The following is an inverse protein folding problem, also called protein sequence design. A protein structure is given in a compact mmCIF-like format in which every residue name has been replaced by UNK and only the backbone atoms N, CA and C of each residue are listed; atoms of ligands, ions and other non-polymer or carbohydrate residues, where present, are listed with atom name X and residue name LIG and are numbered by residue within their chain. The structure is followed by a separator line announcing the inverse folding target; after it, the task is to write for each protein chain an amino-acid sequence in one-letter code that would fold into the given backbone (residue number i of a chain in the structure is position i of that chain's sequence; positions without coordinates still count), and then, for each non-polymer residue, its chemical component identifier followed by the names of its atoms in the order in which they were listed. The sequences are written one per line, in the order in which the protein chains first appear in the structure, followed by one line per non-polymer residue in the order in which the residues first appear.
data_IF_830594551063
#
_entry.id   IF_830594551063
#
_cell.length_a   1.000
_cell.length_b   1.000
_cell.length_c   1.000
_cell.angle_alpha   90.00
_cell.angle_beta   90.00
_cell.angle_gamma   90.00
#
_symmetry.space_group_name_H-M   'P 1'
#
loop_
_entity.id
_entity.type
_entity.pdbx_description
1 polymer ?
#
# COMPACT_ATOMS: atom_id res chain seq x y z
N UNK A 1 4.51 12.12 32.20
CA UNK A 1 4.55 10.91 31.97
C UNK A 1 2.89 10.78 32.16
N UNK A 2 2.23 11.55 30.96
CA UNK A 2 0.57 11.18 30.68
C UNK A 2 0.64 9.85 30.22
N UNK A 3 -0.37 8.83 30.54
CA UNK A 3 -0.91 7.75 30.50
C UNK A 3 -0.98 7.63 29.03
N UNK A 4 -0.18 6.98 27.98
CA UNK A 4 -0.94 6.97 26.35
C UNK A 4 -2.47 6.43 26.42
N UNK A 5 -3.45 7.26 26.01
CA UNK A 5 -4.90 7.07 25.87
C UNK A 5 -5.16 5.59 25.37
N UNK A 6 -5.68 4.57 26.30
CA UNK A 6 -5.91 3.61 25.20
C UNK A 6 -6.36 3.51 24.07
N UNK A 7 -7.39 4.65 23.47
CA UNK A 7 -7.27 4.91 22.39
C UNK A 7 -7.00 5.25 21.33
N UNK A 8 -5.72 5.62 21.93
CA UNK A 8 -3.94 6.20 20.95
C UNK A 8 -3.40 5.18 20.41
N UNK A 9 -3.15 3.64 21.81
CA UNK A 9 -3.12 2.92 21.47
C UNK A 9 -3.70 1.81 20.22
N UNK A 10 -5.01 1.49 20.62
CA UNK A 10 -5.72 0.89 19.58
C UNK A 10 -5.98 1.26 18.10
N UNK A 11 -5.70 2.94 18.25
CA UNK A 11 -5.72 3.55 17.31
C UNK A 11 -4.68 3.02 15.79
N UNK A 12 -3.58 3.19 16.25
CA UNK A 12 -1.99 3.14 16.37
C UNK A 12 -2.15 2.23 15.45
N UNK A 13 -1.98 0.89 16.71
CA UNK A 13 -2.36 -0.36 16.11
C UNK A 13 -3.12 -0.78 14.91
N UNK A 14 -4.37 -0.26 14.73
CA UNK A 14 -5.22 -0.89 13.47
C UNK A 14 -4.71 0.05 12.79
N UNK A 15 -3.76 1.14 12.38
CA UNK A 15 -2.79 1.76 11.28
C UNK A 15 -1.74 0.72 10.60
N UNK A 16 -1.09 0.47 11.24
CA UNK A 16 -0.56 -0.66 11.31
C UNK A 16 -0.61 -1.95 10.45
N UNK A 17 -1.76 -2.65 11.17
CA UNK A 17 -2.67 -3.57 10.54
C UNK A 17 -2.92 -3.28 9.01
N UNK A 18 -3.80 -1.86 8.86
CA UNK A 18 -4.03 -1.79 7.85
C UNK A 18 -3.13 -1.09 6.50
N UNK A 19 -1.96 -0.76 7.10
CA UNK A 19 -0.81 -0.83 6.28
C UNK A 19 -0.14 -2.24 6.07
N UNK A 20 0.12 -2.96 6.82
CA UNK A 20 0.34 -4.22 6.31
C UNK A 20 -0.68 -5.02 5.60
N UNK A 21 -1.62 -5.07 5.43
CA UNK A 21 -2.80 -5.57 4.42
C UNK A 21 -2.82 -4.52 3.10
N UNK A 22 -2.25 -3.45 3.30
CA UNK A 22 -2.41 -3.03 1.67
C UNK A 22 -1.14 -3.35 1.32
N UNK A 23 0.26 -3.42 2.22
CA UNK A 23 1.53 -4.33 1.79
C UNK A 23 1.24 -5.14 0.63
N UNK A 24 0.55 -6.49 2.05
CA UNK A 24 -0.14 -7.74 1.47
C UNK A 24 -0.63 -7.35 -0.24
N UNK A 25 -2.26 -6.75 0.10
CA UNK A 25 -2.18 -6.36 -1.60
C UNK A 25 -1.57 -5.93 -2.61
N UNK A 26 -0.62 -5.04 -2.74
CA UNK A 26 0.28 -4.50 -3.39
C UNK A 26 1.12 -5.72 -4.03
N UNK A 27 1.99 -6.65 -3.43
CA UNK A 27 2.29 -8.24 -3.38
C UNK A 27 1.22 -8.92 -4.36
N UNK A 28 0.23 -8.84 -4.08
CA UNK A 28 -0.39 -10.02 -4.64
C UNK A 28 -1.03 -9.70 -5.92
N UNK A 29 -1.41 -7.82 -6.19
CA UNK A 29 -1.58 -7.65 -7.24
C UNK A 29 -0.29 -7.28 -7.79
N UNK A 30 0.83 -7.33 -7.79
CA UNK A 30 2.05 -7.35 -8.51
C UNK A 30 2.33 -9.07 -8.90
N UNK A 31 1.60 -9.82 -8.43
CA UNK A 31 1.51 -11.57 -8.97
C UNK A 31 0.91 -11.39 -10.34
N UNK A 32 -0.13 -11.07 -10.08
CA UNK A 32 -1.09 -10.87 -11.11
C UNK A 32 -0.92 -10.01 -12.21
N UNK A 33 -0.27 -8.94 -11.82
CA UNK A 33 0.46 -8.42 -13.13
C UNK A 33 1.21 -9.43 -13.94
N UNK A 34 1.98 -10.05 -13.36
CA UNK A 34 3.08 -11.23 -13.65
C UNK A 34 2.34 -12.03 -14.59
N UNK A 35 1.26 -12.78 -14.04
CA UNK A 35 0.56 -14.03 -14.78
C UNK A 35 0.25 -13.38 -15.71
N UNK A 36 -0.40 -11.97 -15.70
CA UNK A 36 -1.20 -11.67 -16.63
C UNK A 36 -0.48 -11.30 -17.93
N UNK A 37 0.80 -10.74 -17.81
CA UNK A 37 2.08 -10.31 -18.65
C UNK A 37 2.31 -12.09 -19.21
N UNK A 38 2.78 -12.62 -18.44
CA UNK A 38 3.08 -14.59 -19.10
C UNK A 38 1.92 -15.02 -19.99
N UNK A 39 0.58 -15.21 -19.43
CA UNK A 39 -0.42 -15.22 -20.15
C UNK A 39 -0.52 -15.04 -21.76
N UNK A 40 -0.41 -13.33 -21.82
CA UNK A 40 -0.29 -12.42 -23.11
C UNK A 40 0.80 -12.66 -24.34
N UNK A 41 1.88 -13.28 -23.10
CA UNK A 41 3.58 -13.22 -23.56
C UNK A 41 3.53 -11.83 -23.98
N UNK A 42 3.37 -10.65 -23.43
CA UNK A 42 3.63 -9.68 -23.17
C UNK A 42 3.62 -8.49 -22.07
N UNK A 43 5.24 -8.41 -21.47
CA UNK A 43 5.53 -7.64 -20.53
C UNK A 43 6.06 -6.22 -20.63
N UNK A 44 6.07 -5.61 -21.84
CA UNK A 44 6.23 -4.22 -22.04
C UNK A 44 4.86 -3.15 -21.91
N UNK A 45 4.78 -2.96 -21.26
CA UNK A 45 3.93 -1.89 -21.04
C UNK A 45 3.06 -0.51 -22.15
N UNK A 46 4.43 -0.29 -22.30
CA UNK A 46 4.46 0.74 -23.87
C UNK A 46 3.88 -0.02 -25.51
N UNK A 47 3.84 -1.30 -25.06
CA UNK A 47 3.38 -2.02 -26.33
C UNK A 47 2.18 -1.79 -26.97
N UNK A 48 1.28 -1.67 -27.57
CA UNK A 48 -0.17 -1.41 -28.17
C UNK A 48 -0.58 -2.97 -27.75
N UNK A 49 0.08 -3.90 -27.93
CA UNK A 49 -0.72 -5.03 -27.40
C UNK A 49 -0.52 -5.35 -26.33
N UNK A 50 -0.17 -4.44 -24.70
CA UNK A 50 0.03 -4.38 -23.53
C UNK A 50 -1.25 -5.25 -23.12
N UNK A 51 -2.27 -5.96 -22.16
CA UNK A 51 -2.82 -6.15 -21.41
C UNK A 51 -3.48 -5.21 -20.81
N UNK A 52 -4.77 -4.98 -21.20
CA UNK A 52 -5.48 -3.87 -20.44
C UNK A 52 -5.61 -4.56 -19.34
N UNK A 53 -5.41 -5.63 -18.56
CA UNK A 53 -5.92 -5.87 -16.97
C UNK A 53 -4.74 -5.58 -16.35
N UNK A 54 -3.44 -5.87 -16.85
CA UNK A 54 -2.23 -6.04 -16.70
C UNK A 54 -2.07 -4.18 -16.27
N UNK A 55 -2.33 -3.06 -17.32
CA UNK A 55 -2.70 -1.94 -17.13
C UNK A 55 -3.17 -1.30 -15.97
N UNK A 56 -4.37 -1.91 -15.66
CA UNK A 56 -4.97 -1.63 -14.95
C UNK A 56 -4.82 -1.74 -13.47
N UNK A 57 -4.12 -3.01 -12.91
CA UNK A 57 -3.82 -3.57 -12.28
C UNK A 57 -2.41 -2.85 -11.36
N UNK A 58 -1.81 -2.11 -12.44
CA UNK A 58 -0.30 -1.49 -12.47
C UNK A 58 -1.19 0.00 -11.91
N UNK A 59 -1.84 0.70 -12.63
CA UNK A 59 -2.53 1.77 -11.74
C UNK A 59 -3.08 1.65 -10.83
N UNK A 60 -3.45 0.25 -10.00
CA UNK A 60 -4.50 0.44 -8.76
C UNK A 60 -3.06 -0.14 -7.86
N UNK A 61 -2.25 -0.55 -8.23
CA UNK A 61 -0.43 -0.93 -7.49
C UNK A 61 -0.30 0.48 -7.34
N UNK A 62 0.20 1.34 -8.21
CA UNK A 62 0.06 3.12 -7.59
C UNK A 62 -0.25 3.56 -6.76
N UNK A 63 -1.35 3.29 -7.28
CA UNK A 63 -2.85 4.10 -6.15
C UNK A 63 -2.53 3.55 -4.73
N UNK A 64 -2.25 2.11 -4.53
CA UNK A 64 -1.85 2.02 -3.28
C UNK A 64 -0.69 2.08 -2.42
N UNK A 65 0.02 2.46 -3.25
CA UNK A 65 1.80 2.93 -2.97
C UNK A 65 1.69 3.90 -2.24
N UNK A 66 1.07 5.18 -2.85
CA UNK A 66 0.36 6.24 -2.44
C UNK A 66 -0.11 6.85 -1.71
N UNK A 67 -1.49 5.46 -1.68
CA UNK A 67 -1.95 5.68 -0.30
C UNK A 67 -0.99 5.08 1.65
N UNK A 68 -0.57 4.37 0.99
CA UNK A 68 0.56 3.13 1.91
C UNK A 68 1.07 4.45 2.22
N UNK A 69 1.98 5.28 1.69
CA UNK A 69 2.69 6.63 1.72
C UNK A 69 2.33 7.40 2.93
N UNK A 70 1.38 8.20 2.05
CA UNK A 70 0.67 8.87 3.03
C UNK A 70 0.37 8.18 4.43
N UNK A 71 -0.39 7.18 5.07
CA UNK A 71 -0.67 6.72 5.94
C UNK A 71 0.48 5.96 7.12
N UNK A 72 1.82 6.09 6.36
CA UNK A 72 3.18 5.77 7.50
C UNK A 72 3.30 6.97 7.10
N UNK A 73 3.29 8.24 6.90
CA UNK A 73 3.77 9.95 7.27
C UNK A 73 2.95 10.17 8.36
N UNK A 74 1.13 9.61 8.74
CA UNK A 74 0.27 10.02 9.38
C UNK A 74 0.95 9.17 10.62
N UNK A 75 1.48 8.10 10.34
CA UNK A 75 2.25 7.29 11.57
C UNK A 75 2.81 7.60 11.94
N UNK A 76 3.91 8.45 11.26
CA UNK A 76 4.89 9.24 11.75
C UNK A 76 4.65 10.34 13.02
N UNK A 77 3.94 10.93 12.08
CA UNK A 77 3.52 12.52 12.83
C UNK A 77 3.31 12.02 14.16
N UNK A 78 2.39 10.95 14.31
CA UNK A 78 1.40 10.86 15.37
C UNK A 78 2.65 10.25 16.97
N UNK A 79 3.42 9.46 16.02
CA UNK A 79 4.66 8.99 17.17
C UNK A 79 5.45 10.29 17.63
N UNK A 80 5.93 11.07 16.54
CA UNK A 80 6.50 12.14 16.83
C UNK A 80 5.32 13.11 17.99
N UNK A 81 4.26 13.31 17.42
CA UNK A 81 3.71 13.84 18.77
C UNK A 81 3.59 13.08 20.26
N UNK A 82 3.35 12.23 20.23
CA UNK A 82 3.72 11.52 21.59
C UNK A 82 4.84 11.71 21.97
N UNK A 83 5.97 11.42 21.17
CA UNK A 83 7.15 11.88 21.90
C UNK A 83 7.40 13.02 22.59
N UNK A 84 6.79 14.16 21.79
CA UNK A 84 7.27 15.77 22.55
C UNK A 84 6.17 15.82 23.33
N UNK A 85 5.13 15.16 23.64
CA UNK A 85 4.13 15.56 24.73
C UNK A 85 4.24 14.73 26.55
#
# INVERSE_FOLDING_TARGET
MQPTSRFDATASLHLHALISDLHWRVRMIEADIQDEERNAGNADPRSPTYPMLALTLRTRRANLRASIAMLERRLQDHSELVRAA
#
